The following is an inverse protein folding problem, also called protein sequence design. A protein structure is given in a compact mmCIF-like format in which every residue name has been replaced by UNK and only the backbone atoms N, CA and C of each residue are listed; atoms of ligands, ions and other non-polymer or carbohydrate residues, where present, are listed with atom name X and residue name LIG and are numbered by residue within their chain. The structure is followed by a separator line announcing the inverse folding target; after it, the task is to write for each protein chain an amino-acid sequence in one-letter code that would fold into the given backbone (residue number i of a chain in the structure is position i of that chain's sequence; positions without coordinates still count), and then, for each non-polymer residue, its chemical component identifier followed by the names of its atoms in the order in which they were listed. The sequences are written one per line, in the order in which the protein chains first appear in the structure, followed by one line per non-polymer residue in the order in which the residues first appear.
data_IF_624552404491
#
_entry.id   IF_624552404491
#
_cell.length_a   1.000
_cell.length_b   1.000
_cell.length_c   1.000
_cell.angle_alpha   90.00
_cell.angle_beta   90.00
_cell.angle_gamma   90.00
#
_symmetry.space_group_name_H-M   'P 1'
#
loop_
_entity.id
_entity.type
_entity.pdbx_description
1 polymer ?
#
# COMPACT_ATOMS: atom_id res chain seq x y z
N UNK A 1 0.64 3.01 -8.07
CA UNK A 1 1.48 2.55 -7.17
C UNK A 1 3.26 2.31 -7.02
N UNK A 2 3.35 4.00 -7.06
CA UNK A 2 4.77 4.18 -6.88
C UNK A 2 5.40 5.52 -6.21
N UNK A 3 4.01 6.29 -5.92
CA UNK A 3 4.11 7.43 -4.92
C UNK A 3 3.37 7.04 -3.55
N UNK A 4 3.85 7.58 -2.38
CA UNK A 4 2.56 7.43 -1.01
C UNK A 4 1.49 8.13 -1.58
N UNK A 5 1.31 9.21 -2.11
CA UNK A 5 0.01 9.79 -2.28
C UNK A 5 -1.11 9.23 -3.24
N UNK A 6 -0.95 8.14 -4.17
CA UNK A 6 -1.41 7.38 -5.27
C UNK A 6 -2.16 5.95 -4.22
N UNK A 7 -1.48 5.75 -3.13
CA UNK A 7 -1.16 4.37 -2.44
C UNK A 7 -2.18 4.89 -1.01
N UNK A 8 -2.28 6.02 -0.30
CA UNK A 8 -2.92 6.63 0.38
C UNK A 8 -4.51 6.50 -0.06
N UNK A 9 -4.81 7.45 -1.38
CA UNK A 9 -5.98 7.05 -2.09
C UNK A 9 -6.62 5.98 -2.09
N UNK A 10 -5.68 4.78 -2.65
CA UNK A 10 -5.79 3.30 -3.33
C UNK A 10 -6.44 2.82 -1.72
N UNK A 11 -5.75 3.19 -0.46
CA UNK A 11 -6.27 2.50 0.61
C UNK A 11 -7.33 2.91 1.10
N UNK A 12 -7.46 4.27 1.17
CA UNK A 12 -9.04 4.78 1.60
C UNK A 12 -10.41 4.53 0.46
N UNK A 13 -9.76 4.67 -0.80
CA UNK A 13 -11.01 4.04 -1.38
C UNK A 13 -10.97 2.49 -0.98
N UNK A 14 -10.96 1.68 -0.77
CA UNK A 14 -10.48 0.47 -0.32
C UNK A 14 -11.31 0.30 1.42
N UNK A 15 -10.85 0.83 2.25
CA UNK A 15 -11.50 1.20 3.58
C UNK A 15 -13.06 1.70 3.52
N UNK A 16 -13.52 2.07 2.27
CA UNK A 16 -14.65 2.91 1.83
C UNK A 16 -15.54 2.00 1.38
N UNK A 17 -15.30 0.51 0.94
CA UNK A 17 -15.93 -0.94 0.57
C UNK A 17 -15.77 -0.99 -1.09
N UNK A 18 -14.91 0.32 -1.56
CA UNK A 18 -14.59 -0.01 -3.26
C UNK A 18 -13.81 -1.33 -2.87
N UNK A 19 -13.72 -1.97 -4.64
CA UNK A 19 -12.92 -2.55 -5.06
C UNK A 19 -11.82 -2.44 -5.50
N UNK A 20 -10.36 -2.06 -5.26
CA UNK A 20 -9.31 -1.47 -5.87
C UNK A 20 -8.38 -2.59 -6.16
N UNK A 21 -8.23 -2.32 -7.45
CA UNK A 21 -6.98 -3.69 -8.22
C UNK A 21 -5.92 -2.67 -8.48
N UNK A 22 -4.93 -2.98 -8.33
CA UNK A 22 -3.72 -2.31 -8.14
C UNK A 22 -2.64 -3.61 -8.81
N UNK A 23 -1.59 -2.86 -9.42
CA UNK A 23 -0.22 -3.18 -9.62
C UNK A 23 1.50 -3.48 -9.10
N UNK A 24 1.81 -4.26 -8.90
CA UNK A 24 3.17 -3.59 -8.19
C UNK A 24 4.89 -5.04 -9.27
N UNK A 25 5.84 -4.21 -9.18
CA UNK A 25 6.83 -5.16 -9.73
C UNK A 25 7.54 -5.46 -8.62
N UNK A 26 7.05 -6.81 -8.12
CA UNK A 26 7.54 -7.28 -6.79
C UNK A 26 7.70 -9.00 -7.20
N UNK A 27 8.32 -9.99 -6.56
CA UNK A 27 8.33 -11.21 -7.00
C UNK A 27 7.93 -11.82 -5.66
N UNK A 28 6.22 -11.56 -5.66
CA UNK A 28 5.78 -13.05 -4.61
C UNK A 28 5.17 -11.65 -3.32
N UNK A 29 3.80 -12.59 -3.26
CA UNK A 29 3.22 -11.43 -2.27
C UNK A 29 3.89 -10.94 -0.45
N UNK A 30 4.84 -11.51 -0.43
CA UNK A 30 5.62 -11.04 1.25
C UNK A 30 6.51 -10.03 0.81
N UNK A 31 7.12 -9.95 -0.64
CA UNK A 31 7.97 -8.40 -0.69
C UNK A 31 7.00 -7.75 -1.73
N UNK A 32 5.63 -8.13 -2.22
CA UNK A 32 4.86 -7.31 -2.60
C UNK A 32 4.35 -6.34 -0.93
N UNK A 33 3.84 -6.93 0.10
CA UNK A 33 3.44 -6.09 1.49
C UNK A 33 4.68 -5.56 2.23
N UNK A 34 6.08 -5.90 2.34
CA UNK A 34 7.26 -5.31 2.75
C UNK A 34 6.95 -4.11 2.11
N UNK A 35 7.10 -4.12 0.86
CA UNK A 35 7.14 -3.08 -0.76
C UNK A 35 6.32 -1.63 0.31
N UNK A 36 5.22 -2.24 0.17
CA UNK A 36 4.36 -1.41 0.76
C UNK A 36 4.66 -0.78 1.59
N UNK A 37 4.51 -1.34 2.77
CA UNK A 37 4.93 -1.26 4.48
C UNK A 37 6.08 0.03 4.00
N UNK A 38 7.15 -0.31 3.42
CA UNK A 38 8.38 0.43 3.12
C UNK A 38 8.18 1.91 2.44
N UNK A 39 7.21 2.00 2.24
CA UNK A 39 7.24 3.76 1.49
C UNK A 39 6.48 4.53 2.35
N UNK A 40 6.12 3.74 3.52
CA UNK A 40 5.41 4.72 4.43
C UNK A 40 6.26 5.37 5.33
N UNK A 41 6.36 6.91 6.29
CA UNK A 41 6.88 7.18 7.20
C UNK A 41 7.16 6.17 8.16
N UNK A 42 8.14 6.12 8.70
CA UNK A 42 8.83 5.29 10.17
C UNK A 42 7.38 5.70 11.10
N UNK A 43 6.55 6.50 11.72
CA UNK A 43 5.38 7.00 12.21
C UNK A 43 4.25 6.34 11.75
N UNK A 44 4.16 6.10 10.00
CA UNK A 44 2.54 5.67 9.80
C UNK A 44 3.19 4.04 9.66
N UNK A 45 3.66 3.36 9.65
CA UNK A 45 4.12 2.13 9.59
C UNK A 45 3.20 1.10 10.69
N UNK A 46 3.33 1.66 11.76
CA UNK A 46 2.55 0.81 12.89
C UNK A 46 0.73 0.69 12.54
N UNK A 47 0.51 1.59 11.41
CA UNK A 47 -0.97 1.70 11.38
C UNK A 47 -1.37 0.45 9.81
N UNK A 48 -0.19 0.48 9.67
CA UNK A 48 -0.78 -0.40 8.11
C UNK A 48 0.07 -1.88 8.49
N UNK A 49 0.94 -2.01 9.75
CA UNK A 49 1.07 -3.84 9.83
C UNK A 49 0.12 -4.92 10.09
#
# INVERSE_FOLDING_TARGET
MRDVETFRLALRAAETGNLVLATLHTSGAARTISRIIDMFPAEDKENIR
#
